data_IF_462601265543
#
_entry.id   IF_462601265543
#
_cell.length_a   1.000
_cell.length_b   1.000
_cell.length_c   1.000
_cell.angle_alpha   90.00
_cell.angle_beta   90.00
_cell.angle_gamma   90.00
#
_symmetry.space_group_name_H-M   'P 1'
#
loop_
_entity.id
_entity.type
_entity.pdbx_description
1 polymer ?
#
# COMPACT_ATOMS: atom_id res chain seq x y z
N UNK A 1 -15.01 3.55 7.68
CA UNK A 1 -14.38 2.11 7.59
C UNK A 1 -13.97 1.37 5.93
N UNK A 2 -15.86 1.41 5.76
CA UNK A 2 -16.29 1.64 4.50
C UNK A 2 -16.03 2.00 3.18
N UNK A 3 -15.87 3.08 3.37
CA UNK A 3 -15.13 3.95 2.57
C UNK A 3 -14.16 3.92 1.64
N UNK A 4 -13.34 3.73 3.07
CA UNK A 4 -11.64 3.91 2.90
C UNK A 4 -11.53 2.11 2.50
N UNK A 5 -12.61 1.60 2.14
CA UNK A 5 -12.32 0.25 1.63
C UNK A 5 -12.67 0.59 0.47
N UNK A 6 -13.62 1.17 0.06
CA UNK A 6 -13.91 1.15 -1.49
C UNK A 6 -12.82 2.16 -2.16
N UNK A 7 -12.06 2.85 -1.88
CA UNK A 7 -11.09 4.16 -1.70
C UNK A 7 -9.85 3.06 -2.12
N UNK A 8 -9.84 2.43 -1.16
CA UNK A 8 -8.60 0.78 -1.54
C UNK A 8 -8.96 0.53 -2.82
N UNK A 9 -10.15 -0.17 -3.05
CA UNK A 9 -10.09 -0.74 -4.20
C UNK A 9 -10.32 -0.24 -5.05
N UNK A 10 -10.51 0.87 -5.66
CA UNK A 10 -10.46 1.88 -7.06
C UNK A 10 -9.20 2.37 -6.70
N UNK A 11 -8.33 2.44 -6.15
CA UNK A 11 -7.19 2.67 -5.89
C UNK A 11 -5.94 1.96 -6.69
N UNK A 12 -6.52 0.22 -5.98
CA UNK A 12 -5.19 -0.49 -5.95
C UNK A 12 -5.33 -1.11 -7.33
N UNK A 13 -5.60 -0.57 -8.67
CA UNK A 13 -5.27 -1.04 -9.53
C UNK A 13 -4.21 0.14 -10.23
N UNK A 14 -4.82 1.47 -10.31
CA UNK A 14 -4.23 2.26 -10.77
C UNK A 14 -3.06 2.57 -10.25
N UNK A 15 -2.91 2.81 -8.52
CA UNK A 15 -1.90 2.84 -7.82
C UNK A 15 -1.02 2.27 -7.50
N UNK A 16 -1.68 0.60 -7.66
CA UNK A 16 -0.91 -0.71 -7.05
C UNK A 16 -0.74 -1.45 -5.93
N UNK A 17 -0.61 -2.40 -5.31
CA UNK A 17 -0.01 -2.69 -4.08
C UNK A 17 -0.08 -1.88 -3.30
N UNK A 18 1.60 -1.67 -2.96
CA UNK A 18 2.11 -0.78 -2.13
C UNK A 18 1.92 0.40 -1.98
N UNK A 19 1.39 1.55 -2.73
CA UNK A 19 0.78 2.80 -2.58
C UNK A 19 -0.71 2.13 -2.31
N UNK A 20 -1.58 2.00 -2.49
CA UNK A 20 -3.03 1.66 -1.99
C UNK A 20 -2.71 0.96 -0.31
N UNK A 21 -2.32 0.39 -0.55
CA UNK A 21 -1.86 -0.34 0.94
C UNK A 21 -1.39 0.16 2.37
N UNK A 22 -0.07 1.16 1.77
CA UNK A 22 0.27 1.75 3.08
C UNK A 22 -0.78 3.40 2.61
N UNK A 23 -1.32 3.46 2.17
CA UNK A 23 -2.45 5.08 2.16
C UNK A 23 -3.49 4.35 3.32
N UNK A 24 -3.95 3.38 2.71
CA UNK A 24 -4.75 2.49 3.56
C UNK A 24 -4.75 2.13 5.34
N UNK A 25 -3.53 1.00 5.54
CA UNK A 25 -2.78 1.70 6.97
C UNK A 25 -2.46 2.63 7.02
N UNK A 26 -2.28 3.45 7.07
CA UNK A 26 -1.41 4.44 7.19
C UNK A 26 -2.66 5.42 7.91
N UNK A 27 -3.87 5.56 7.07
CA UNK A 27 -5.05 6.01 7.16
C UNK A 27 -5.41 5.39 9.09
N UNK A 28 -5.59 3.91 8.51
CA UNK A 28 -6.20 3.05 9.60
C UNK A 28 -5.72 3.26 11.02
N UNK A 29 -4.56 3.19 10.92
CA UNK A 29 -3.76 2.98 12.08
C UNK A 29 -3.38 4.54 12.85
N UNK A 30 -3.53 5.45 12.05
CA UNK A 30 -3.54 7.01 12.38
C UNK A 30 -4.67 7.47 13.55
N UNK A 31 -6.07 6.88 12.45
CA UNK A 31 -7.46 6.63 13.52
C UNK A 31 -7.11 6.68 14.49
N UNK A 32 -6.44 5.05 14.68
CA UNK A 32 -6.40 4.54 16.38
C UNK A 32 -5.35 5.27 17.18
N UNK A 33 -4.24 5.58 16.61
CA UNK A 33 -3.26 6.38 17.49
C UNK A 33 -2.61 7.51 16.63
N UNK A 34 -3.13 8.41 16.76
CA UNK A 34 -3.46 9.86 15.93
C UNK A 34 -1.21 10.70 16.57
N UNK A 35 -1.63 10.29 17.78
CA UNK A 35 -0.12 10.98 18.34
C UNK A 35 1.36 10.86 17.90
N UNK A 36 0.92 9.95 16.80
CA UNK A 36 2.69 9.09 16.33
C UNK A 36 2.30 8.63 14.64
N UNK A 37 1.74 9.76 14.43
CA UNK A 37 1.25 9.87 12.60
C UNK A 37 2.80 9.97 12.03
N UNK A 38 3.45 9.77 12.12
CA UNK A 38 5.29 9.52 11.85
C UNK A 38 5.22 8.42 11.55
N UNK A 39 5.12 7.81 12.59
CA UNK A 39 5.55 6.30 13.02
C UNK A 39 4.98 5.51 12.28
N UNK A 40 3.52 5.35 12.41
CA UNK A 40 2.48 4.84 11.81
C UNK A 40 2.28 4.70 9.89
N UNK A 41 2.92 5.93 9.61
CA UNK A 41 3.01 6.07 7.92
C UNK A 41 4.54 5.36 7.76
N UNK A 42 5.56 5.36 8.33
CA UNK A 42 6.70 4.87 7.90
C UNK A 42 6.77 3.49 8.16
N UNK A 43 5.44 2.89 8.82
CA UNK A 43 4.94 1.17 9.18
C UNK A 43 4.11 0.86 8.36
N UNK A 44 3.32 1.55 7.79
CA UNK A 44 2.89 0.93 6.48
C UNK A 44 2.95 0.90 5.83
N UNK A 45 4.30 2.40 5.09
CA UNK A 45 4.91 1.73 4.04
C UNK A 45 5.87 0.87 3.96
N UNK A 46 6.65 0.37 5.03
CA UNK A 46 7.35 -0.80 5.57
C UNK A 46 6.90 -1.66 5.13
N UNK A 47 5.86 -2.07 6.14
CA UNK A 47 4.85 -3.08 6.21
C UNK A 47 4.08 -3.55 4.82
N UNK A 48 3.91 -2.87 3.70
CA UNK A 48 3.13 -2.75 2.73
C UNK A 48 4.34 -3.33 1.70
N UNK A 49 5.47 -2.71 1.82
CA UNK A 49 6.74 -3.25 0.85
C UNK A 49 7.30 -4.34 1.03
N UNK A 50 7.46 -4.72 2.50
CA UNK A 50 7.64 -6.46 3.00
C UNK A 50 6.42 -7.21 2.22
N UNK A 51 5.14 -7.13 2.18
CA UNK A 51 4.29 -7.97 1.75
C UNK A 51 4.72 -7.92 -0.18
N UNK A 52 4.93 -6.80 -0.41
CA UNK A 52 4.77 -6.77 -2.05
C UNK A 52 6.31 -7.96 -2.26
N UNK A 53 7.46 -7.10 -1.51
CA UNK A 53 8.64 -8.65 -1.57
C UNK A 53 8.81 -9.70 -1.68
N UNK A 54 7.37 -9.82 -0.57
CA UNK A 54 7.14 -11.30 -0.26
C UNK A 54 6.35 -12.45 -1.37
N UNK A 55 5.52 -11.71 -1.46
CA UNK A 55 4.33 -11.73 -2.62
C UNK A 55 5.57 -11.94 -4.17
N UNK A 56 5.90 -11.52 -4.31
CA UNK A 56 6.56 -10.70 -5.51
C UNK A 56 8.12 -11.88 -5.83
N UNK A 57 8.85 -11.57 -5.04
CA UNK A 57 10.15 -12.84 -4.56
C UNK A 57 10.20 -13.77 -4.41
N UNK A 58 9.41 -14.22 -3.05
CA UNK A 58 9.37 -15.27 -2.45
C UNK A 58 8.63 -16.23 -3.07
N UNK A 59 6.99 -15.78 -3.34
CA UNK A 59 6.01 -16.39 -3.57
C UNK A 59 5.82 -16.44 -5.22
N UNK A 60 6.68 -15.98 -6.07
CA UNK A 60 6.43 -15.26 -7.41
C UNK A 60 5.52 -15.31 -7.93
N UNK A 61 4.07 -14.60 -7.07
CA UNK A 61 3.10 -14.26 -7.62
C UNK A 61 3.24 -12.47 -7.66
N UNK A 62 2.59 -12.10 -8.72
CA UNK A 62 2.44 -10.54 -9.14
C UNK A 62 1.75 -9.99 -8.60
N UNK A 63 1.89 -8.97 -8.28
CA UNK A 63 1.47 -7.86 -7.49
C UNK A 63 0.84 -6.44 -8.39
N UNK A 64 0.05 -5.96 -8.50
CA UNK A 64 -0.16 -4.71 -8.92
C UNK A 64 0.99 -4.00 -8.85
N UNK A 65 1.52 -2.92 -9.68
CA UNK A 65 2.92 -2.54 -9.89
C UNK A 65 2.03 -0.88 -9.48
N UNK A 66 1.06 -0.48 -10.36
CA UNK A 66 0.58 0.58 -10.55
C UNK A 66 1.07 1.53 -11.13
N UNK A 67 0.99 2.73 -10.93
CA UNK A 67 1.81 3.89 -11.30
C UNK A 67 3.04 3.80 -10.88
N UNK A 68 3.55 3.33 -9.77
CA UNK A 68 5.46 2.68 -10.06
C UNK A 68 6.30 1.82 -10.83
N UNK A 69 4.84 1.32 -11.92
CA UNK A 69 5.59 0.52 -12.80
C UNK A 69 5.22 1.37 -13.87
N UNK A 70 4.91 2.42 -13.86
CA UNK A 70 4.14 3.21 -15.06
C UNK A 70 5.60 3.75 -16.15
N UNK A 71 6.56 3.92 -16.31
CA UNK A 71 7.89 4.45 -16.98
C UNK A 71 9.41 3.37 -16.98
N UNK A 72 9.21 2.00 -17.04
CA UNK A 72 10.16 1.16 -17.61
C UNK A 72 9.91 0.49 -18.17
N UNK A 73 10.22 0.70 -19.61
CA UNK A 73 9.39 -0.04 -21.20
C UNK A 73 9.34 1.10 -22.32
N UNK A 74 10.33 1.59 -22.83
CA UNK A 74 10.84 2.42 -23.67
C UNK A 74 12.03 2.27 -24.62
#
# INVERSE_FOLDING_TARGET
>A
MVLLFVGYAVAFIPLGYVLSTAVFLGIVVTVIDPAKWKRNVLFAIGFSAIVYLGFTQLLGVPLPVGVLGLRVGG
#
